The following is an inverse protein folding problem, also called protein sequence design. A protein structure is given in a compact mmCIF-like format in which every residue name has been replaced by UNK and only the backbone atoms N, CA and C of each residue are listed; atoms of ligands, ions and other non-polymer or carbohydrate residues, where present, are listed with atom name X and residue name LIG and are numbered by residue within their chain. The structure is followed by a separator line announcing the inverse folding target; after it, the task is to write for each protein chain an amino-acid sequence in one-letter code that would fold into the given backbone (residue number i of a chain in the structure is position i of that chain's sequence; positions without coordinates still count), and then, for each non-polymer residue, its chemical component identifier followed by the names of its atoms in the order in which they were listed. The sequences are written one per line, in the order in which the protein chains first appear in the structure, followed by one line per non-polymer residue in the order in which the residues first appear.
data_IF_757447478909
#
_entry.id   IF_757447478909
#
_cell.length_a   1.000
_cell.length_b   1.000
_cell.length_c   1.000
_cell.angle_alpha   90.00
_cell.angle_beta   90.00
_cell.angle_gamma   90.00
#
_symmetry.space_group_name_H-M   'P 1'
#
loop_
_entity.id
_entity.type
_entity.pdbx_description
1 polymer ?
#
# COMPACT_ATOMS: atom_id res chain seq x y z
N UNK A 1 11.89 8.25 -39.09
CA UNK A 1 11.95 6.94 -38.78
C UNK A 1 11.23 5.94 -38.77
N UNK A 2 11.59 4.88 -39.57
CA UNK A 2 10.65 3.49 -39.73
C UNK A 2 10.66 2.86 -38.50
N UNK A 3 11.76 3.29 -37.72
CA UNK A 3 11.85 2.30 -36.99
C UNK A 3 11.29 2.67 -35.40
N UNK A 4 11.03 2.18 -34.68
CA UNK A 4 9.88 1.97 -33.42
C UNK A 4 11.11 1.86 -32.13
N UNK A 5 10.79 2.66 -31.14
CA UNK A 5 11.91 2.26 -29.84
C UNK A 5 11.15 1.64 -28.92
N UNK A 6 12.00 0.99 -28.23
CA UNK A 6 11.52 -0.29 -27.62
C UNK A 6 11.00 0.30 -26.06
N UNK A 7 9.94 -0.40 -25.66
CA UNK A 7 8.97 -0.27 -24.42
C UNK A 7 9.55 0.29 -23.54
N UNK A 8 10.49 -0.05 -23.45
CA UNK A 8 11.60 0.03 -22.18
C UNK A 8 12.27 1.50 -22.29
N UNK A 9 12.15 2.28 -23.59
CA UNK A 9 12.44 3.11 -23.36
C UNK A 9 11.60 4.04 -22.95
N UNK A 10 10.61 4.23 -23.66
CA UNK A 10 9.32 4.66 -22.67
C UNK A 10 8.93 5.07 -21.64
N UNK A 11 9.13 3.29 -21.20
CA UNK A 11 9.07 3.59 -19.84
C UNK A 11 10.26 3.95 -18.69
N UNK A 12 11.12 4.32 -19.47
CA UNK A 12 12.52 5.01 -19.13
C UNK A 12 12.34 6.14 -18.49
N UNK A 13 11.46 6.67 -19.82
CA UNK A 13 11.01 8.32 -19.65
C UNK A 13 9.67 8.45 -18.47
N UNK A 14 9.13 7.52 -17.50
CA UNK A 14 8.02 7.72 -16.74
C UNK A 14 7.76 8.81 -16.18
N UNK A 15 9.16 9.00 -15.11
CA UNK A 15 9.42 10.20 -13.93
C UNK A 15 8.89 11.23 -14.40
N UNK A 16 9.38 12.10 -15.88
CA UNK A 16 9.29 13.13 -16.17
C UNK A 16 8.36 13.51 -17.24
N UNK A 17 8.26 12.32 -18.24
CA UNK A 17 7.50 12.82 -19.86
C UNK A 17 5.83 12.57 -19.14
N UNK A 18 5.61 12.27 -18.27
CA UNK A 18 4.13 11.66 -17.31
C UNK A 18 3.58 12.97 -16.83
N UNK A 19 4.72 14.40 -16.87
CA UNK A 19 4.70 15.39 -16.55
C UNK A 19 4.91 17.00 -17.26
N UNK A 20 4.57 16.16 -18.59
CA UNK A 20 4.72 17.07 -19.76
C UNK A 20 6.07 17.41 -20.21
N UNK A 21 7.22 16.97 -19.60
CA UNK A 21 8.79 17.14 -20.46
C UNK A 21 8.57 16.24 -21.91
N UNK A 22 9.39 17.53 -22.75
CA UNK A 22 10.01 18.49 -22.71
C UNK A 22 9.50 19.57 -23.10
N UNK A 23 7.98 19.62 -22.86
CA UNK A 23 7.19 20.97 -23.51
C UNK A 23 7.68 22.05 -22.24
N UNK A 24 7.66 23.15 -22.66
CA UNK A 24 8.48 24.41 -21.60
C UNK A 24 7.52 25.52 -20.91
N UNK A 25 6.33 24.40 -21.25
CA UNK A 25 5.13 25.20 -20.24
C UNK A 25 5.06 25.70 -19.51
N UNK A 26 4.52 27.40 -19.02
CA UNK A 26 4.60 27.12 -17.38
C UNK A 26 3.89 25.75 -16.57
N UNK A 27 2.76 25.80 -16.64
CA UNK A 27 2.15 24.34 -16.44
C UNK A 27 2.96 23.62 -16.12
N UNK A 28 4.00 22.74 -17.71
CA UNK A 28 4.71 21.40 -16.78
C UNK A 28 6.15 22.47 -16.33
N UNK A 29 6.63 23.20 -16.03
CA UNK A 29 7.88 23.48 -15.43
C UNK A 29 7.13 23.82 -13.66
N UNK A 30 6.01 24.24 -13.44
CA UNK A 30 5.63 24.19 -11.98
C UNK A 30 5.04 22.73 -11.80
N UNK A 31 4.55 22.14 -12.49
CA UNK A 31 4.12 20.37 -12.36
C UNK A 31 5.67 19.45 -12.23
N UNK A 32 6.71 19.79 -12.83
CA UNK A 32 8.11 19.49 -12.87
C UNK A 32 8.80 19.79 -11.21
N UNK A 33 8.84 20.75 -11.01
CA UNK A 33 8.98 21.15 -9.62
C UNK A 33 8.58 20.79 -8.34
N UNK A 34 7.11 20.89 -8.68
CA UNK A 34 6.30 19.99 -7.53
C UNK A 34 6.56 18.56 -7.70
N UNK A 35 6.70 18.16 -8.43
CA UNK A 35 6.27 16.60 -8.34
C UNK A 35 7.61 15.54 -8.97
N UNK A 36 8.05 16.54 -8.79
CA UNK A 36 10.18 15.89 -9.63
C UNK A 36 10.68 15.90 -8.82
N UNK A 37 11.83 15.16 -8.32
CA UNK A 37 11.49 14.12 -7.66
C UNK A 37 10.55 13.13 -7.12
N UNK A 38 10.10 12.21 -8.04
CA UNK A 38 8.92 11.64 -6.81
C UNK A 38 9.88 11.07 -5.38
N UNK A 39 8.20 11.50 -4.86
CA UNK A 39 8.60 10.42 -3.25
C UNK A 39 9.16 9.32 -3.05
N UNK A 40 8.18 8.40 -3.88
CA UNK A 40 8.64 6.70 -3.67
C UNK A 40 8.29 6.09 -5.24
N UNK A 41 9.49 5.10 -5.46
CA UNK A 41 8.85 3.89 -6.35
C UNK A 41 8.54 2.56 -5.52
N UNK A 42 7.40 2.09 -6.10
CA UNK A 42 7.09 0.94 -6.06
C UNK A 42 7.12 0.03 -7.29
N UNK A 43 8.07 -1.04 -6.66
CA UNK A 43 8.76 -1.84 -7.87
C UNK A 43 8.65 -3.47 -7.51
N UNK A 44 8.24 -4.39 -8.12
CA UNK A 44 9.09 -5.94 -8.17
C UNK A 44 10.99 -6.04 -8.00
N UNK A 45 11.54 -6.53 -7.75
CA UNK A 45 13.07 -7.38 -7.47
C UNK A 45 13.22 -6.82 -8.99
N UNK A 46 12.49 -8.25 -9.37
CA UNK A 46 12.42 -8.30 -10.88
C UNK A 46 12.65 -7.64 -12.46
N UNK A 47 12.21 -6.73 -11.75
CA UNK A 47 12.29 -5.27 -13.17
C UNK A 47 13.20 -4.14 -12.43
N UNK A 48 13.76 -4.49 -11.54
CA UNK A 48 14.57 -3.75 -10.94
C UNK A 48 16.01 -3.04 -12.05
N UNK A 49 16.67 -3.57 -12.68
CA UNK A 49 17.39 -3.62 -13.71
C UNK A 49 16.86 -3.02 -14.94
N UNK A 50 15.98 -3.24 -15.33
CA UNK A 50 14.86 -3.36 -16.73
C UNK A 50 14.22 -1.53 -16.49
N UNK A 51 14.42 -1.67 -15.11
CA UNK A 51 12.59 -0.33 -14.95
C UNK A 51 13.61 0.54 -14.13
N UNK A 52 13.94 0.21 -13.33
CA UNK A 52 14.59 1.08 -12.07
C UNK A 52 15.64 2.10 -12.80
N UNK A 53 16.94 1.19 -13.25
CA UNK A 53 17.84 1.65 -13.39
C UNK A 53 17.70 2.31 -14.64
N UNK A 54 16.81 1.74 -15.43
CA UNK A 54 16.71 2.60 -16.82
C UNK A 54 16.33 4.03 -16.93
N UNK A 55 14.80 4.11 -15.26
CA UNK A 55 14.56 5.71 -14.89
C UNK A 55 15.83 6.43 -14.39
N UNK A 56 16.44 5.92 -13.76
CA UNK A 56 17.35 6.35 -12.94
C UNK A 56 18.67 6.88 -14.05
N UNK A 57 18.75 6.18 -14.97
CA UNK A 57 19.90 6.77 -16.14
C UNK A 57 19.37 8.04 -17.02
N UNK A 58 18.12 7.62 -17.32
CA UNK A 58 17.44 8.47 -18.25
C UNK A 58 16.95 9.83 -17.65
N UNK A 59 16.33 9.74 -16.58
CA UNK A 59 16.27 10.87 -15.68
C UNK A 59 17.63 11.84 -15.26
N UNK A 60 18.65 11.23 -15.01
CA UNK A 60 19.93 11.97 -14.46
C UNK A 60 20.43 12.81 -16.01
N UNK A 61 19.92 11.97 -17.24
CA UNK A 61 20.73 12.46 -18.41
C UNK A 61 19.75 13.61 -18.68
N UNK A 62 18.45 13.69 -18.35
CA UNK A 62 17.38 14.57 -19.30
C UNK A 62 17.17 15.85 -17.80
N UNK A 63 17.08 15.37 -16.82
CA UNK A 63 16.73 16.45 -15.85
C UNK A 63 18.52 16.39 -14.88
N UNK A 64 19.45 17.30 -15.54
CA UNK A 64 20.38 17.67 -14.85
C UNK A 64 21.21 17.53 -13.54
N UNK A 65 21.10 15.63 -13.68
CA UNK A 65 21.73 14.66 -13.04
C UNK A 65 20.87 14.47 -11.73
N UNK A 66 19.85 14.94 -11.36
CA UNK A 66 18.69 14.89 -10.30
C UNK A 66 18.15 13.41 -10.77
N UNK A 67 18.14 12.45 -9.46
CA UNK A 67 17.61 11.14 -9.17
C UNK A 67 16.01 11.23 -9.55
N UNK A 68 15.32 10.40 -10.13
CA UNK A 68 13.75 10.71 -10.55
C UNK A 68 13.24 10.06 -9.03
N UNK A 69 13.55 9.47 -7.85
CA UNK A 69 13.04 8.86 -6.83
C UNK A 69 14.07 8.93 -5.21
N UNK A 70 13.40 9.70 -4.57
CA UNK A 70 13.99 9.52 -3.37
C UNK A 70 14.28 8.08 -2.76
N UNK A 71 13.37 6.82 -2.47
CA UNK A 71 13.29 6.15 -1.77
C UNK A 71 12.34 5.07 -3.37
N UNK A 72 13.13 3.40 -3.10
CA UNK A 72 12.50 2.72 -3.89
C UNK A 72 12.04 1.80 -3.19
N UNK A 73 10.65 1.18 -3.07
CA UNK A 73 10.40 0.55 -2.46
C UNK A 73 9.97 -1.01 -3.40
N UNK A 74 10.76 -2.00 -2.63
CA UNK A 74 10.82 -3.34 -3.46
C UNK A 74 9.85 -4.21 -2.81
N UNK A 75 8.48 -4.37 -3.39
CA UNK A 75 7.54 -5.38 -2.79
C UNK A 75 7.69 -6.81 -3.20
N UNK A 76 6.98 -7.77 -2.09
CA UNK A 76 7.52 -9.25 -2.82
C UNK A 76 6.35 -9.52 -3.28
N UNK A 77 6.30 -10.36 -4.47
CA UNK A 77 5.84 -10.93 -5.22
C UNK A 77 4.73 -12.13 -4.84
N UNK A 78 3.73 -12.13 -5.42
CA UNK A 78 2.46 -12.81 -5.30
C UNK A 78 2.84 -14.15 -5.80
N UNK A 79 3.05 -15.62 -5.56
CA UNK A 79 3.02 -17.14 -5.28
C UNK A 79 1.48 -17.80 -4.98
N UNK A 80 1.17 -18.53 -5.82
CA UNK A 80 0.26 -19.36 -5.51
C UNK A 80 0.59 -20.24 -3.83
N UNK A 81 -0.58 -21.08 -3.69
CA UNK A 81 -0.36 -21.82 -2.18
C UNK A 81 0.47 -22.61 -2.17
N UNK A 82 0.89 -23.32 -2.91
CA UNK A 82 2.60 -24.16 -3.05
C UNK A 82 3.49 -23.52 -3.15
N UNK A 83 3.82 -21.93 -3.40
CA UNK A 83 4.91 -21.00 -3.40
C UNK A 83 5.44 -20.92 -5.34
N UNK A 84 4.58 -21.84 -6.15
CA UNK A 84 4.97 -21.63 -7.09
C UNK A 84 5.02 -20.09 -7.81
N UNK A 85 5.64 -19.72 -8.74
CA UNK A 85 5.49 -18.53 -9.91
C UNK A 85 4.51 -18.89 -10.67
N UNK A 86 3.01 -18.04 -10.34
CA UNK A 86 2.05 -17.79 -11.33
C UNK A 86 2.07 -17.93 -12.73
N UNK A 87 1.81 -18.75 -13.49
CA UNK A 87 1.62 -18.23 -15.19
C UNK A 87 0.55 -18.80 -15.56
N UNK A 88 -0.17 -18.01 -16.82
CA UNK A 88 -1.12 -18.96 -17.48
C UNK A 88 -1.34 -20.48 -18.13
N UNK A 89 0.71 -20.62 -18.48
CA UNK A 89 0.69 -21.67 -19.08
C UNK A 89 0.68 -23.27 -17.82
N UNK A 90 0.77 -22.92 -16.94
CA UNK A 90 0.41 -24.33 -15.27
C UNK A 90 -0.95 -24.10 -14.88
N UNK A 91 -1.60 -22.81 -15.69
CA UNK A 91 -2.76 -22.71 -15.08
C UNK A 91 -3.30 -22.48 -13.35
N UNK A 92 -2.21 -21.82 -12.84
CA UNK A 92 -2.53 -21.47 -11.41
C UNK A 92 -2.24 -19.65 -11.10
N UNK A 93 -2.92 -19.01 -12.17
CA UNK A 93 -2.97 -18.12 -12.03
C UNK A 93 -4.31 -17.58 -11.29
N UNK A 94 -4.15 -16.87 -10.64
CA UNK A 94 -5.37 -15.88 -9.35
C UNK A 94 -5.36 -14.91 -10.06
N UNK A 95 -6.86 -14.64 -10.20
CA UNK A 95 -7.14 -13.41 -10.88
C UNK A 95 -7.36 -12.27 -9.87
N UNK A 96 -7.02 -11.44 -9.52
CA UNK A 96 -7.38 -10.45 -8.39
C UNK A 96 -8.93 -10.16 -8.90
N UNK A 97 -9.54 -9.91 -10.04
CA UNK A 97 -10.56 -9.45 -10.16
C UNK A 97 -11.92 -10.55 -9.56
N UNK A 98 -11.52 -11.71 -9.70
CA UNK A 98 -12.41 -12.88 -8.93
C UNK A 98 -12.28 -13.20 -7.81
N UNK A 99 -11.21 -12.78 -7.46
CA UNK A 99 -10.85 -12.54 -5.90
C UNK A 99 -12.13 -11.55 -5.10
N UNK A 100 -11.50 -10.43 -5.48
CA UNK A 100 -12.44 -8.84 -5.34
C UNK A 100 -14.02 -9.53 -5.78
N UNK A 101 -14.61 -10.09 -6.66
CA UNK A 101 -15.63 -10.98 -6.76
C UNK A 101 -16.48 -11.70 -5.84
N UNK A 102 -15.88 -12.37 -5.42
CA UNK A 102 -15.54 -13.42 -3.93
C UNK A 102 -15.58 -13.03 -2.81
N UNK A 103 -14.74 -12.13 -2.67
CA UNK A 103 -13.98 -11.70 -1.41
C UNK A 103 -14.60 -10.59 -1.13
N UNK A 104 -14.52 -9.28 -1.87
CA UNK A 104 -14.18 -8.08 -1.48
C UNK A 104 -12.90 -7.67 -2.03
N UNK A 105 -12.95 -6.11 -2.02
CA UNK A 105 -11.48 -5.48 -2.46
C UNK A 105 -11.01 -5.04 -1.12
N UNK A 106 -11.48 -4.89 -0.40
CA UNK A 106 -10.59 -4.63 1.18
C UNK A 106 -10.05 -5.93 1.84
N UNK A 107 -10.80 -6.92 1.63
CA UNK A 107 -9.75 -8.25 2.31
C UNK A 107 -8.72 -8.71 1.68
N UNK A 108 -9.13 -8.55 -0.22
CA UNK A 108 -7.81 -8.64 -0.58
C UNK A 108 -6.44 -7.75 -0.53
N UNK A 109 -7.00 -6.51 -0.62
CA UNK A 109 -5.81 -5.14 -0.34
C UNK A 109 -5.36 -5.53 1.56
N UNK A 110 -6.38 -5.79 2.17
CA UNK A 110 -5.73 -6.22 3.74
C UNK A 110 -4.64 -7.24 3.79
N UNK A 111 -5.29 -8.46 2.54
CA UNK A 111 -4.29 -9.51 2.86
C UNK A 111 -2.93 -9.17 2.51
N UNK A 112 -2.84 -8.37 1.02
CA UNK A 112 -1.53 -8.24 0.77
C UNK A 112 -0.64 -6.95 1.45
N UNK A 113 -1.14 -6.40 1.94
CA UNK A 113 -0.63 -5.63 3.14
C UNK A 113 -0.23 -6.55 4.32
N UNK A 114 -0.90 -7.14 4.92
CA UNK A 114 -0.53 -8.49 5.92
C UNK A 114 0.32 -9.01 5.65
N UNK A 115 0.62 -9.17 4.82
CA UNK A 115 1.45 -10.22 3.96
C UNK A 115 2.58 -9.82 2.89
N UNK A 116 3.13 -8.39 3.13
CA UNK A 116 3.83 -7.26 2.72
C UNK A 116 4.90 -7.73 3.22
N UNK A 117 5.46 -8.51 3.94
CA UNK A 117 7.02 -8.81 4.81
C UNK A 117 8.35 -8.44 3.83
N UNK A 118 9.07 -7.68 4.17
CA UNK A 118 10.43 -7.42 3.46
C UNK A 118 11.31 -8.90 2.54
N UNK A 119 11.56 -9.13 1.85
CA UNK A 119 12.36 -10.00 1.55
C UNK A 119 11.21 -11.32 1.45
N UNK A 120 10.31 -11.70 1.44
CA UNK A 120 9.57 -12.77 1.36
C UNK A 120 8.52 -12.76 0.35
N UNK A 121 8.59 -13.93 -0.52
CA UNK A 121 7.55 -13.76 -1.53
C UNK A 121 5.85 -13.91 -0.94
N UNK A 122 4.77 -13.80 -1.26
CA UNK A 122 3.65 -13.78 -0.65
C UNK A 122 2.73 -14.85 -1.30
N UNK A 123 2.50 -16.05 -0.14
CA UNK A 123 1.70 -17.19 -0.66
C UNK A 123 0.51 -16.69 -0.68
N UNK A 124 -0.44 -16.70 -1.48
CA UNK A 124 -1.79 -16.39 -1.47
C UNK A 124 -2.34 -17.70 -1.01
N UNK A 125 -3.58 -17.23 -0.46
CA UNK A 125 -4.30 -17.97 0.53
C UNK A 125 -5.64 -17.23 0.28
N UNK A 126 -6.62 -18.76 -0.12
CA UNK A 126 -8.20 -18.27 -0.36
C UNK A 126 -8.73 -18.06 1.11
N UNK A 127 -8.38 -18.88 2.30
CA UNK A 127 -8.85 -19.14 3.60
C UNK A 127 -7.76 -17.68 4.56
N UNK A 128 -7.12 -17.02 3.73
CA UNK A 128 -6.48 -15.61 4.30
C UNK A 128 -7.59 -14.98 4.17
N UNK A 129 -7.78 -14.91 2.73
CA UNK A 129 -8.48 -14.32 2.09
C UNK A 129 -10.13 -13.47 2.88
N UNK A 130 -10.39 -15.14 3.49
CA UNK A 130 -11.76 -15.35 4.28
C UNK A 130 -11.25 -14.82 5.76
N UNK A 131 -10.58 -15.36 5.87
CA UNK A 131 -9.99 -14.25 7.60
C UNK A 131 -10.12 -12.72 7.64
N UNK A 132 -9.98 -12.49 7.32
CA UNK A 132 -9.83 -10.66 6.70
C UNK A 132 -10.80 -10.06 5.91
N UNK A 133 -11.64 -11.14 4.94
CA UNK A 133 -13.03 -10.55 4.80
C UNK A 133 -14.02 -10.47 6.14
N UNK A 134 -13.82 -11.81 7.32
CA UNK A 134 -14.33 -11.67 8.54
C UNK A 134 -14.17 -10.56 9.42
N UNK A 135 -12.72 -10.19 9.41
CA UNK A 135 -12.01 -8.75 10.20
C UNK A 135 -13.10 -7.81 9.82
N UNK A 136 -12.64 -7.11 8.15
CA UNK A 136 -13.67 -6.14 7.74
C UNK A 136 -15.15 -6.37 8.00
N UNK A 137 -16.31 -7.24 7.88
CA UNK A 137 -17.52 -7.46 8.60
C UNK A 137 -17.26 -6.99 10.24
N UNK A 138 -15.79 -7.64 10.71
CA UNK A 138 -16.27 -7.32 12.13
C UNK A 138 -16.40 -5.80 12.27
N UNK A 139 -15.29 -4.58 11.59
CA UNK A 139 -15.18 -3.62 11.87
C UNK A 139 -16.62 -3.02 11.69
N UNK A 140 -17.27 -3.17 10.36
CA UNK A 140 -18.25 -2.89 10.12
C UNK A 140 -19.90 -2.86 10.96
N UNK A 141 -19.95 -3.97 11.47
CA UNK A 141 -20.95 -4.44 12.24
C UNK A 141 -20.44 -3.76 13.92
N UNK A 142 -19.43 -3.29 14.20
CA UNK A 142 -19.13 -2.54 15.40
C UNK A 142 -19.61 -1.61 14.87
N UNK A 143 -18.97 -0.77 13.55
CA UNK A 143 -20.02 0.45 13.37
C UNK A 143 -21.30 0.88 13.98
N UNK A 144 -22.06 -0.37 12.84
CA UNK A 144 -23.30 -0.23 13.23
C UNK A 144 -23.85 -0.05 14.27
N UNK A 145 -23.79 -1.47 15.45
CA UNK A 145 -23.45 -1.45 16.71
C UNK A 145 -23.40 -0.16 17.33
N UNK A 146 -22.57 0.49 17.02
CA UNK A 146 -22.65 2.09 17.16
C UNK A 146 -23.48 3.38 16.85
N UNK A 147 -23.72 3.01 15.98
CA UNK A 147 -24.92 3.66 15.17
C UNK A 147 -26.21 3.45 15.44
N UNK A 148 -26.63 2.00 16.09
CA UNK A 148 -28.00 1.86 16.73
C UNK A 148 -28.29 2.26 17.67
N UNK A 149 -27.19 2.56 18.55
CA UNK A 149 -26.73 3.22 19.99
C UNK A 149 -26.98 4.16 19.88
N UNK A 150 -27.47 4.95 18.86
CA UNK A 150 -27.20 6.96 18.95
C UNK A 150 -25.91 7.01 19.04
N UNK A 151 -24.69 6.55 18.89
CA UNK A 151 -23.18 6.82 18.94
C UNK A 151 -22.72 7.25 17.79
N UNK A 152 -23.55 8.83 17.14
CA UNK A 152 -22.96 8.85 16.51
C UNK A 152 -21.81 10.40 16.09
N UNK A 153 -20.41 9.63 16.88
CA UNK A 153 -19.03 10.60 16.91
C UNK A 153 -19.20 11.45 16.24
N UNK A 154 -18.48 12.21 17.28
CA UNK A 154 -17.69 13.81 17.03
C UNK A 154 -16.64 13.80 16.14
N UNK A 155 -16.27 14.34 15.02
CA UNK A 155 -14.97 14.45 15.29
C UNK A 155 -14.23 15.69 15.95
N UNK A 156 -13.73 15.28 16.85
CA UNK A 156 -12.89 16.10 18.17
C UNK A 156 -11.93 14.78 18.96
N UNK A 157 -10.52 15.44 19.31
CA UNK A 157 -9.63 14.61 20.35
C UNK A 157 -10.81 14.42 21.70
N UNK A 158 -10.31 13.13 21.93
CA UNK A 158 -10.67 12.39 22.94
C UNK A 158 -10.37 13.57 24.10
N UNK A 159 -11.26 14.04 25.10
CA UNK A 159 -10.21 14.70 26.12
C UNK A 159 -10.13 13.67 27.68
N UNK A 160 -8.97 13.56 27.75
CA UNK A 160 -8.61 12.31 28.83
C UNK A 160 -9.05 12.75 29.72
N UNK A 161 -9.42 13.96 30.58
CA UNK A 161 -9.98 14.36 31.86
C UNK A 161 -10.95 14.22 31.73
N UNK A 162 -12.36 13.62 31.04
CA UNK A 162 -13.34 13.30 30.93
C UNK A 162 -13.49 11.85 30.69
N UNK A 163 -12.55 11.23 30.80
CA UNK A 163 -12.51 9.74 30.86
C UNK A 163 -12.48 9.08 32.14
N UNK A 164 -13.29 8.92 32.62
CA UNK A 164 -13.42 8.53 34.31
C UNK A 164 -13.44 7.31 34.44
N UNK A 165 -13.80 6.15 33.93
CA UNK A 165 -14.22 4.78 33.78
C UNK A 165 -12.96 4.27 33.45
N UNK A 166 -12.40 3.52 34.69
CA UNK A 166 -10.77 2.98 34.07
C UNK A 166 -11.17 2.02 32.40
N UNK A 167 -12.45 0.84 32.22
CA UNK A 167 -12.47 0.28 30.79
C UNK A 167 -11.66 1.40 30.24
N UNK A 168 -12.65 2.25 29.84
CA UNK A 168 -12.68 3.44 28.80
C UNK A 168 -11.14 4.12 28.94
N UNK A 169 -10.31 4.45 29.79
CA UNK A 169 -9.13 5.03 30.04
C UNK A 169 -8.33 3.72 29.54
N UNK A 170 -8.26 2.59 29.63
CA UNK A 170 -7.37 1.47 29.41
C UNK A 170 -7.46 1.13 27.83
N UNK A 171 -9.02 1.08 27.10
CA UNK A 171 -8.93 1.16 25.70
C UNK A 171 -8.39 2.44 25.05
N UNK A 172 -8.61 3.42 25.50
CA UNK A 172 -8.35 4.73 24.71
C UNK A 172 -6.31 4.72 24.92
N UNK A 173 -5.56 4.26 26.03
CA UNK A 173 -4.72 3.48 25.62
C UNK A 173 -4.12 3.13 24.73
N UNK A 174 -4.35 2.06 24.83
CA UNK A 174 -4.76 0.70 23.45
C UNK A 174 -4.73 1.42 22.43
N UNK A 175 -5.86 1.83 22.15
CA UNK A 175 -5.83 2.84 20.79
C UNK A 175 -4.76 4.10 20.58
N UNK A 176 -4.19 4.55 21.54
CA UNK A 176 -2.84 5.73 21.22
C UNK A 176 -2.08 5.15 21.11
N UNK A 177 -1.93 3.63 21.46
CA UNK A 177 -0.32 2.86 20.74
C UNK A 177 -0.62 1.70 19.97
N UNK A 178 -1.58 1.53 19.36
CA UNK A 178 -2.09 1.32 18.34
C UNK A 178 -1.73 2.53 17.42
N UNK A 179 -2.44 3.43 17.30
CA UNK A 179 -2.24 4.82 16.32
C UNK A 179 -0.23 4.98 15.79
N UNK A 180 0.31 4.98 17.49
CA UNK A 180 1.89 5.46 17.14
C UNK A 180 2.30 4.13 16.39
N UNK A 181 2.57 2.85 16.83
CA UNK A 181 2.74 1.16 16.16
C UNK A 181 2.21 1.42 14.41
N UNK A 182 1.30 1.85 14.37
CA UNK A 182 0.74 1.94 12.91
C UNK A 182 1.73 3.08 12.17
N UNK A 183 1.57 4.28 12.46
CA UNK A 183 2.07 5.38 11.97
C UNK A 183 3.92 5.16 11.78
N UNK A 184 4.49 4.75 12.65
CA UNK A 184 5.69 4.28 12.83
C UNK A 184 6.17 3.05 11.68
N UNK A 185 5.13 2.49 11.71
CA UNK A 185 5.21 1.24 10.59
C UNK A 185 5.35 2.09 9.34
N UNK A 186 4.14 2.65 9.04
CA UNK A 186 3.83 3.12 7.68
C UNK A 186 5.13 4.05 7.17
N UNK A 187 5.76 4.68 7.99
CA UNK A 187 6.84 5.48 7.79
C UNK A 187 8.08 5.14 7.91
N UNK A 188 8.32 3.57 7.99
CA UNK A 188 9.26 2.62 7.85
C UNK A 188 9.25 1.56 7.20
N UNK A 189 8.23 2.16 6.30
CA UNK A 189 7.03 0.79 5.03
C UNK A 189 7.18 -0.96 4.95
N UNK A 190 7.38 -0.50 6.63
CA UNK A 190 7.22 -2.15 7.52
C UNK A 190 5.34 -2.13 7.45
N UNK A 191 4.87 -2.28 6.25
CA UNK A 191 2.91 -2.01 5.65
C UNK A 191 2.34 -3.50 6.66
N UNK A 192 3.29 -4.86 6.91
CA UNK A 192 2.71 -5.84 7.42
C UNK A 192 2.48 -5.67 8.89
N UNK A 193 3.78 -4.98 9.41
CA UNK A 193 3.50 -4.24 10.96
C UNK A 193 2.58 -3.65 10.89
N UNK A 194 1.88 -2.65 10.24
CA UNK A 194 0.74 -1.51 10.63
C UNK A 194 -0.22 -2.38 10.55
N UNK A 195 -0.56 -3.29 9.65
CA UNK A 195 -1.79 -3.78 9.43
C UNK A 195 -2.08 -5.01 10.57
N UNK A 196 -0.69 -5.67 11.37
CA UNK A 196 -0.63 -6.53 12.39
C UNK A 196 -1.29 -5.50 13.67
N UNK A 197 -0.75 -4.10 13.83
CA UNK A 197 -0.88 -3.39 15.28
C UNK A 197 -2.48 -2.94 14.88
N UNK A 198 -3.11 -2.71 13.80
CA UNK A 198 -4.62 -2.18 13.47
C UNK A 198 -5.01 -3.71 13.54
N UNK A 199 -4.69 -4.61 13.41
CA UNK A 199 -5.55 -6.11 13.34
C UNK A 199 -5.69 -6.21 15.19
N UNK A 200 -4.64 -6.37 15.99
CA UNK A 200 -4.96 -6.47 17.23
C UNK A 200 -5.15 -6.15 17.72
N UNK A 201 -5.41 -4.42 17.69
CA UNK A 201 -5.90 -3.91 18.50
C UNK A 201 -7.65 -3.93 18.29
N UNK A 202 -8.28 -3.91 17.45
CA UNK A 202 -9.46 -3.98 16.76
C UNK A 202 -10.01 -5.85 17.11
N UNK A 203 -9.34 -6.60 17.01
CA UNK A 203 -9.83 -7.57 17.11
C UNK A 203 -9.90 -8.29 18.71
N UNK A 204 -8.67 -8.13 19.35
CA UNK A 204 -8.44 -8.63 20.54
C UNK A 204 -8.61 -7.27 21.70
N UNK A 205 -8.89 -6.44 21.29
CA UNK A 205 -8.61 -4.57 22.41
C UNK A 205 -10.63 -4.44 22.32
N UNK A 206 -10.69 -4.23 21.32
CA UNK A 206 -11.68 -3.28 20.89
C UNK A 206 -13.26 -3.84 20.49
N UNK A 207 -12.84 -5.24 20.19
CA UNK A 207 -14.23 -6.07 19.71
C UNK A 207 -14.06 -7.21 20.67
#
# INVERSE_FOLDING_TARGET
DEDVLDTWFSSGLWPFSTLGWPDGTDEVTRDLARYYPGAVLVTGFDIIFFWVARMMMMSMYAMDGEVPFRDVYIHALVRDEKGQKMSKSKGNVMDPLDLIDQYGADPLRFTLTAMAAQGRDIKMSTTRLESYRNFATKIWNACRFLQMNGCTGGAGKIDLAKVEKPVNRWIVAEYNEAIAKTTAAIEAYRFNEAADALYSFVWHSYC
#
